data_IF_309787180812
#
_entry.id   IF_309787180812
#
_cell.length_a   1.000
_cell.length_b   1.000
_cell.length_c   1.000
_cell.angle_alpha   90.00
_cell.angle_beta   90.00
_cell.angle_gamma   90.00
#
_symmetry.space_group_name_H-M   'P 1'
#
loop_
_entity.id
_entity.type
_entity.pdbx_description
1 polymer ?
#
# COMPACT_ATOMS: atom_id res chain seq x y z
N UNK A 1 -23.39 5.18 23.96
CA UNK A 1 -22.28 4.42 23.69
C UNK A 1 -21.01 4.67 24.33
N UNK A 2 -20.37 3.51 25.17
CA UNK A 2 -19.03 3.91 25.44
C UNK A 2 -18.10 3.81 24.52
N UNK A 3 -17.22 5.34 24.64
CA UNK A 3 -15.94 5.69 23.99
C UNK A 3 -14.83 4.85 24.38
N UNK A 4 -14.78 3.90 23.01
CA UNK A 4 -13.40 3.13 22.66
C UNK A 4 -12.45 3.48 22.98
N UNK A 5 -11.37 3.71 23.68
CA UNK A 5 -9.99 4.23 23.73
C UNK A 5 -9.18 2.95 23.48
N UNK A 6 -7.56 3.53 23.43
CA UNK A 6 -6.64 2.61 23.29
C UNK A 6 -6.12 1.65 24.64
N UNK A 7 -6.73 2.38 25.54
CA UNK A 7 -6.57 2.23 27.28
C UNK A 7 -7.83 0.26 27.25
N UNK A 8 -8.72 0.70 26.28
CA UNK A 8 -9.71 -0.67 26.28
C UNK A 8 -9.03 -1.67 25.11
N UNK A 9 -8.04 -2.21 24.66
CA UNK A 9 -7.33 -2.46 23.52
C UNK A 9 -6.97 -3.67 24.49
N UNK A 10 -7.46 -5.20 24.18
CA UNK A 10 -7.47 -6.22 25.05
C UNK A 10 -5.67 -6.02 25.14
N UNK A 11 -4.98 -7.16 25.85
CA UNK A 11 -3.75 -7.00 26.00
C UNK A 11 -2.87 -7.55 24.98
N UNK A 12 -3.48 -8.79 24.52
CA UNK A 12 -2.50 -9.63 23.22
C UNK A 12 -2.72 -8.45 22.49
N UNK A 13 -3.58 -7.51 21.82
CA UNK A 13 -3.40 -6.97 20.55
C UNK A 13 -2.26 -5.87 21.04
N UNK A 14 -2.39 -4.95 22.44
CA UNK A 14 -1.56 -4.04 23.11
C UNK A 14 -0.05 -4.64 22.65
N UNK A 15 0.89 -5.88 23.01
CA UNK A 15 1.67 -6.50 23.00
C UNK A 15 2.52 -6.58 21.72
N UNK A 16 0.94 -7.35 20.73
CA UNK A 16 1.00 -7.33 19.26
C UNK A 16 1.52 -6.13 18.54
N UNK A 17 1.05 -4.94 19.10
CA UNK A 17 1.11 -3.26 18.47
C UNK A 17 2.62 -3.16 18.90
N UNK A 18 2.88 -3.24 20.19
CA UNK A 18 4.32 -2.61 20.46
C UNK A 18 5.53 -3.29 19.47
N UNK A 19 5.21 -4.70 19.01
CA UNK A 19 6.20 -5.03 18.59
C UNK A 19 5.78 -4.72 16.68
N UNK A 20 4.79 -4.54 16.48
CA UNK A 20 4.66 -3.80 15.42
C UNK A 20 4.90 -2.58 15.15
N UNK A 21 5.06 -1.79 15.99
CA UNK A 21 5.56 -0.27 16.13
C UNK A 21 7.17 -0.22 16.38
N UNK A 22 7.96 -1.44 17.32
CA UNK A 22 9.57 -1.58 16.83
C UNK A 22 9.91 -2.08 15.42
N UNK A 23 8.41 -2.96 14.76
CA UNK A 23 8.99 -3.40 13.62
C UNK A 23 9.11 -2.49 12.52
N UNK A 24 7.98 -1.16 12.66
CA UNK A 24 7.72 -0.10 11.96
C UNK A 24 9.36 0.86 11.78
N UNK A 25 9.74 0.88 13.08
CA UNK A 25 11.16 2.11 13.37
C UNK A 25 12.07 1.13 12.78
N UNK A 26 12.28 -0.16 12.95
CA UNK A 26 13.54 -0.93 12.25
C UNK A 26 13.48 -0.76 10.71
N UNK A 27 12.31 -1.00 10.04
CA UNK A 27 11.99 -0.97 8.88
C UNK A 27 12.34 0.53 8.11
N UNK A 28 11.91 1.72 8.68
CA UNK A 28 12.51 2.93 8.02
C UNK A 28 14.26 3.24 8.64
N UNK A 29 14.69 2.45 9.47
CA UNK A 29 15.83 2.42 9.35
C UNK A 29 16.85 2.08 8.02
N UNK A 30 15.81 0.66 7.69
CA UNK A 30 16.53 0.06 6.61
C UNK A 30 17.19 -1.21 7.04
N UNK A 31 16.81 -1.68 8.18
CA UNK A 31 16.59 -2.81 9.36
C UNK A 31 16.11 -4.35 8.77
N UNK A 32 15.80 -4.68 7.74
CA UNK A 32 14.53 -5.32 7.48
C UNK A 32 15.04 -6.65 8.17
N UNK A 33 15.95 -7.45 8.40
CA UNK A 33 15.94 -8.37 9.35
C UNK A 33 15.28 -8.81 10.61
N UNK A 34 15.52 -7.17 10.89
CA UNK A 34 15.38 -7.14 12.85
C UNK A 34 13.91 -6.77 12.54
N UNK A 35 13.26 -6.32 11.40
CA UNK A 35 12.08 -6.21 11.53
C UNK A 35 11.35 -6.92 10.94
N UNK A 36 11.48 -7.70 10.49
CA UNK A 36 11.05 -9.32 10.20
C UNK A 36 10.64 -10.08 11.39
N UNK A 37 11.93 -10.14 11.90
CA UNK A 37 12.11 -10.72 13.81
C UNK A 37 10.75 -9.92 14.72
N UNK A 38 10.79 -8.94 14.68
CA UNK A 38 9.74 -8.03 15.55
C UNK A 38 8.12 -8.55 14.97
N UNK A 39 8.29 -8.47 13.34
CA UNK A 39 6.79 -9.03 12.83
C UNK A 39 6.63 -10.18 13.32
N UNK A 40 7.62 -11.03 13.35
CA UNK A 40 7.42 -12.75 13.40
C UNK A 40 6.78 -12.82 15.59
N UNK A 41 7.07 -12.13 15.90
CA UNK A 41 6.69 -11.68 17.43
C UNK A 41 5.59 -11.04 17.44
N UNK A 42 5.00 -9.97 16.73
CA UNK A 42 3.74 -9.22 16.78
C UNK A 42 2.60 -10.29 15.98
N UNK A 43 2.70 -11.26 15.24
CA UNK A 43 2.30 -11.94 14.66
C UNK A 43 1.65 -13.42 15.09
N UNK A 44 2.78 -14.09 15.93
CA UNK A 44 2.82 -14.94 17.28
C UNK A 44 1.86 -14.37 18.64
N UNK A 45 1.91 -13.54 18.76
CA UNK A 45 1.15 -12.34 19.63
C UNK A 45 -0.34 -12.27 19.63
N UNK A 46 -0.60 -12.37 18.54
CA UNK A 46 -1.96 -11.85 17.77
C UNK A 46 -2.20 -12.07 16.23
N UNK A 47 -1.82 -13.61 16.18
CA UNK A 47 -2.42 -14.10 14.23
C UNK A 47 -3.46 -13.84 13.78
N UNK A 48 -4.68 -13.03 14.29
CA UNK A 48 -5.57 -12.38 13.64
C UNK A 48 -5.77 -11.02 13.57
N UNK A 49 -4.61 -10.87 13.95
CA UNK A 49 -4.47 -8.90 13.63
C UNK A 49 -3.75 -8.54 12.16
N UNK A 50 -4.51 -8.31 11.18
CA UNK A 50 -4.08 -7.81 9.94
C UNK A 50 -2.84 -6.88 9.99
N UNK A 51 -2.35 -5.78 10.54
CA UNK A 51 -1.21 -5.38 10.27
C UNK A 51 -0.27 -5.23 9.87
N UNK A 52 0.27 -6.68 10.68
CA UNK A 52 1.64 -6.74 10.87
C UNK A 52 2.03 -7.47 9.30
N UNK A 53 0.94 -8.47 9.08
CA UNK A 53 1.20 -8.84 7.37
C UNK A 53 1.19 -8.11 6.76
N UNK A 54 0.71 -6.51 6.75
CA UNK A 54 0.66 -6.14 5.70
C UNK A 54 2.21 -5.16 5.87
N UNK A 55 2.78 -4.77 6.68
CA UNK A 55 4.20 -4.64 7.05
C UNK A 55 5.06 -5.39 6.53
N UNK A 56 4.86 -6.66 7.10
CA UNK A 56 6.15 -7.91 6.60
C UNK A 56 5.76 -8.15 4.79
N UNK A 57 4.68 -7.64 3.95
CA UNK A 57 4.60 -7.77 2.79
C UNK A 57 5.30 -6.81 1.95
N UNK A 58 5.73 -5.21 2.63
CA UNK A 58 6.16 -4.49 2.78
C UNK A 58 7.47 -4.61 2.47
N UNK A 59 8.12 -5.11 3.60
CA UNK A 59 9.46 -5.27 4.29
C UNK A 59 9.91 -6.95 3.04
N UNK A 60 9.32 -7.77 2.77
CA UNK A 60 9.74 -8.70 1.63
C UNK A 60 9.93 -7.99 0.22
N UNK A 61 8.68 -7.38 0.16
CA UNK A 61 9.15 -6.65 -1.09
C UNK A 61 10.53 -5.85 -1.29
N UNK A 62 11.04 -4.97 -0.17
CA UNK A 62 12.11 -4.58 -0.41
C UNK A 62 13.34 -4.75 -0.49
N UNK A 63 12.91 -6.30 -0.22
CA UNK A 63 14.10 -7.97 -0.17
C UNK A 63 13.95 -8.53 -1.44
N UNK A 64 13.18 -7.97 -2.07
CA UNK A 64 12.72 -8.30 -3.40
C UNK A 64 12.41 -9.79 -3.61
N UNK A 65 12.04 -10.56 -2.63
CA UNK A 65 10.87 -11.92 -1.56
C UNK A 65 9.59 -11.50 -2.45
N UNK A 66 9.50 -11.38 -3.40
CA UNK A 66 7.93 -10.53 -4.75
C UNK A 66 6.70 -12.00 -3.64
N UNK A 67 6.95 -13.22 -3.94
CA UNK A 67 5.89 -14.33 -3.80
C UNK A 67 6.04 -14.55 -2.13
N UNK A 68 7.05 -14.18 -1.17
CA UNK A 68 6.32 -14.67 0.52
C UNK A 68 5.68 -12.79 0.57
N UNK A 69 5.82 -11.53 -0.47
CA UNK A 69 4.96 -10.18 0.09
C UNK A 69 3.73 -10.44 -0.06
N UNK A 70 3.70 -11.38 -1.65
CA UNK A 70 2.30 -11.84 -1.96
C UNK A 70 1.45 -12.61 -1.01
N UNK A 71 1.96 -13.68 -0.44
CA UNK A 71 1.48 -13.96 0.52
C UNK A 71 1.19 -13.52 2.01
N UNK A 72 2.59 -12.64 2.04
CA UNK A 72 2.15 -10.77 3.10
C UNK A 72 0.54 -10.75 2.98
N UNK A 73 0.46 -9.74 1.99
CA UNK A 73 -0.58 -9.07 1.53
C UNK A 73 -1.92 -9.93 1.65
N UNK A 74 -2.07 -10.99 0.94
CA UNK A 74 -3.39 -11.72 0.66
C UNK A 74 -4.09 -12.15 2.12
N UNK A 75 -2.60 -12.61 3.33
CA UNK A 75 -3.21 -13.16 4.39
C UNK A 75 -3.57 -11.68 4.96
N UNK A 76 -2.87 -10.43 4.95
CA UNK A 76 -3.95 -9.24 5.28
C UNK A 76 -5.03 -8.83 5.02
N UNK A 77 -4.89 -9.41 3.41
CA UNK A 77 -6.56 -8.55 3.03
C UNK A 77 -7.81 -10.00 3.06
N UNK A 78 -7.18 -11.35 3.69
CA UNK A 78 -8.34 -11.83 4.13
C UNK A 78 -8.91 -12.11 5.59
N UNK A 79 -8.12 -11.19 6.35
CA UNK A 79 -8.31 -10.57 7.39
C UNK A 79 -8.98 -9.11 7.21
N UNK A 80 -8.71 -8.22 6.68
CA UNK A 80 -9.06 -7.24 6.59
C UNK A 80 -9.47 -7.17 4.80
N UNK A 81 -10.63 -7.38 4.74
CA UNK A 81 -10.61 -7.40 2.78
C UNK A 81 -10.97 -6.11 2.41
N UNK A 82 -10.92 -4.86 2.52
CA UNK A 82 -11.69 -3.42 2.69
C UNK A 82 -10.97 -2.83 3.02
N UNK A 83 -9.36 -2.99 3.35
CA UNK A 83 -8.39 -1.81 3.63
C UNK A 83 -8.16 -1.40 2.79
N UNK A 84 -7.99 -0.06 2.32
CA UNK A 84 -7.32 0.65 1.54
C UNK A 84 -6.08 0.21 1.20
N UNK A 85 -4.81 0.51 2.70
CA UNK A 85 -3.88 0.61 2.69
C UNK A 85 -3.74 -1.16 1.97
N UNK A 86 -3.53 -1.87 2.81
CA UNK A 86 -3.40 -3.52 2.12
C UNK A 86 -3.51 -3.77 0.61
N UNK A 87 -4.74 -3.28 -0.19
CA UNK A 87 -5.05 -3.16 -1.56
C UNK A 87 -4.23 -2.39 -2.18
N UNK A 88 -4.13 -1.06 -1.99
CA UNK A 88 -3.19 -0.28 -2.16
C UNK A 88 -1.80 -1.00 -2.72
N UNK A 89 -1.07 -1.33 -1.43
CA UNK A 89 0.55 -2.24 -1.63
C UNK A 89 0.28 -3.31 -2.44
N UNK A 90 -0.90 -4.14 -2.58
CA UNK A 90 -0.66 -5.16 -3.45
C UNK A 90 -1.14 -4.79 -5.08
N UNK A 91 -1.70 -3.93 -5.00
CA UNK A 91 -1.52 -3.34 -6.13
C UNK A 91 -0.49 -3.13 -6.77
N UNK A 92 0.33 -2.44 -6.31
CA UNK A 92 1.62 -1.81 -6.13
C UNK A 92 2.72 -3.00 -6.42
N UNK A 93 2.33 -3.91 -5.48
CA UNK A 93 3.16 -5.40 -6.09
C UNK A 93 3.18 -5.80 -7.30
N UNK A 94 1.69 -6.45 -7.88
CA UNK A 94 1.67 -6.88 -8.98
C UNK A 94 1.83 -5.41 -10.39
N UNK A 95 1.67 -4.57 -9.90
CA UNK A 95 1.85 -3.80 -11.05
C UNK A 95 3.43 -4.07 -11.29
N UNK A 96 4.44 -3.84 -10.20
CA UNK A 96 5.87 -4.31 -10.63
C UNK A 96 6.61 -5.68 -11.18
N UNK A 97 5.48 -6.64 -10.94
CA UNK A 97 5.55 -7.99 -11.96
C UNK A 97 5.43 -8.18 -13.01
N UNK A 98 4.43 -6.58 -13.35
CA UNK A 98 3.86 -7.11 -14.83
C UNK A 98 2.28 -7.35 -14.85
N UNK A 99 1.55 -7.37 -13.58
CA UNK A 99 0.42 -8.19 -13.80
C UNK A 99 -0.60 -7.16 -13.45
N UNK A 100 -0.90 -6.30 -14.59
CA UNK A 100 -1.48 -4.42 -14.74
C UNK A 100 -3.02 -5.03 -14.39
N UNK A 101 -3.44 -5.95 -14.93
CA UNK A 101 -4.89 -6.30 -14.66
C UNK A 101 -5.17 -6.21 -13.31
N UNK A 102 -4.47 -7.38 -12.98
CA UNK A 102 -4.78 -7.15 -11.15
C UNK A 102 -4.40 -6.35 -10.43
N UNK A 103 -3.42 -5.18 -10.66
CA UNK A 103 -3.01 -4.03 -9.93
C UNK A 103 -3.80 -2.74 -10.19
N UNK A 104 -5.03 -2.90 -11.05
CA UNK A 104 -5.85 -1.75 -11.71
C UNK A 104 -6.83 -2.20 -11.09
N UNK A 105 -7.27 -4.13 -10.89
CA UNK A 105 -8.22 -4.22 -9.85
C UNK A 105 -8.17 -3.79 -8.43
N UNK A 106 -7.29 -3.78 -7.89
CA UNK A 106 -6.52 -4.05 -7.14
C UNK A 106 -6.98 -2.62 -6.00
N UNK A 107 -6.21 -1.39 -7.67
CA UNK A 107 -6.39 0.11 -6.98
C UNK A 107 -7.84 0.34 -7.07
N UNK A 108 -8.60 -0.07 -8.01
CA UNK A 108 -9.91 0.34 -7.86
C UNK A 108 -10.73 -0.38 -6.91
N UNK A 109 -10.46 -1.20 -6.57
CA UNK A 109 -11.24 -1.81 -5.11
C UNK A 109 -11.30 -0.63 -3.58
N UNK A 110 -9.30 -0.21 -3.81
CA UNK A 110 -8.93 0.62 -2.69
C UNK A 110 -10.34 1.84 -3.17
N UNK A 111 -10.33 2.37 -4.50
CA UNK A 111 -10.72 3.75 -4.62
C UNK A 111 -12.53 3.64 -4.47
N UNK A 112 -12.89 2.38 -4.46
CA UNK A 112 -14.04 2.00 -3.88
C UNK A 112 -14.67 2.43 -3.13
N UNK A 113 -13.72 1.96 -2.18
CA UNK A 113 -13.96 2.28 -0.90
C UNK A 113 -14.05 4.04 -0.24
N UNK A 114 -15.10 4.50 0.37
CA UNK A 114 -15.72 6.05 0.49
C UNK A 114 -14.77 6.23 1.95
N UNK A 115 -14.02 5.09 2.43
CA UNK A 115 -13.84 5.12 4.37
C UNK A 115 -12.10 5.40 3.59
N UNK A 116 -11.40 5.12 2.70
CA UNK A 116 -9.81 5.12 2.33
C UNK A 116 -9.62 6.91 1.72
N UNK A 117 -8.81 7.34 2.81
CA UNK A 117 -8.04 8.37 2.94
C UNK A 117 -6.92 8.91 1.81
N UNK A 118 -6.17 8.13 1.62
CA UNK A 118 -4.84 7.91 0.97
C UNK A 118 -5.42 7.71 -0.58
N UNK A 119 -6.45 8.05 -0.93
CA UNK A 119 -6.83 8.27 -2.44
C UNK A 119 -6.11 8.91 -3.21
N UNK A 120 -5.20 10.20 -3.44
CA UNK A 120 -4.70 10.59 -4.52
C UNK A 120 -3.04 9.71 -4.62
N UNK A 121 -2.63 9.38 -3.73
CA UNK A 121 -1.16 8.13 -3.42
C UNK A 121 -1.88 7.08 -4.41
N UNK A 122 -3.13 6.11 -4.36
CA UNK A 122 -4.11 4.88 -5.37
C UNK A 122 -4.06 5.66 -6.48
N UNK A 123 -4.44 6.60 -6.84
CA UNK A 123 -4.63 7.64 -8.14
C UNK A 123 -3.39 7.64 -9.06
N UNK A 124 -2.23 8.07 -8.01
CA UNK A 124 -0.75 8.52 -8.52
C UNK A 124 -0.56 6.90 -9.23
N UNK A 125 -0.16 5.91 -8.13
CA UNK A 125 0.12 4.60 -8.83
C UNK A 125 -0.47 4.11 -9.84
N UNK A 126 -2.07 3.98 -9.65
CA UNK A 126 -2.74 3.72 -10.76
C UNK A 126 -1.86 4.33 -12.08
N UNK A 127 -1.73 5.77 -12.18
CA UNK A 127 -1.62 6.25 -12.99
C UNK A 127 -0.29 5.83 -13.99
N UNK A 128 0.64 6.06 -12.62
CA UNK A 128 2.01 5.17 -13.09
C UNK A 128 1.97 3.97 -13.95
N UNK A 129 1.26 2.74 -12.95
CA UNK A 129 1.44 1.22 -13.74
C UNK A 129 0.35 1.91 -15.06
N UNK A 130 -0.44 2.38 -15.47
CA UNK A 130 -1.01 2.07 -16.38
C UNK A 130 -0.24 2.55 -17.45
N UNK A 131 0.45 3.76 -17.31
CA UNK A 131 1.73 4.33 -18.52
C UNK A 131 2.39 3.36 -18.73
N UNK A 132 2.59 2.97 -17.77
CA UNK A 132 4.00 1.60 -18.14
C UNK A 132 3.53 0.45 -18.34
N UNK A 133 1.92 0.19 -18.45
CA UNK A 133 1.01 -0.95 -18.90
C UNK A 133 0.93 -0.36 -20.91
N UNK A 134 1.24 1.04 -20.98
CA UNK A 134 1.24 1.27 -22.29
C UNK A 134 -0.79 1.77 -22.57
N UNK A 135 -1.08 1.93 -21.51
CA UNK A 135 -2.55 2.85 -21.13
C UNK A 135 -2.65 4.18 -20.92
N UNK A 136 -1.61 5.03 -21.66
CA UNK A 136 -1.26 6.02 -21.92
C UNK A 136 -2.54 7.20 -21.23
N UNK A 137 -3.74 7.04 -22.39
CA UNK A 137 -4.70 7.98 -22.36
C UNK A 137 -5.25 7.93 -20.47
N UNK A 138 -5.58 6.33 -20.25
CA UNK A 138 -6.01 6.35 -18.80
C UNK A 138 -4.70 6.84 -17.66
N UNK A 139 -3.57 6.60 -17.72
CA UNK A 139 -2.68 6.71 -17.13
C UNK A 139 -2.44 8.23 -16.64
N UNK A 140 -2.83 9.13 -17.98
CA UNK A 140 -3.10 10.54 -17.57
C UNK A 140 -4.36 10.90 -17.36
N UNK A 141 -5.28 9.95 -16.76
CA UNK A 141 -6.81 10.89 -16.31
C UNK A 141 -6.63 10.36 -14.91
N UNK A 142 -5.80 9.18 -14.52
CA UNK A 142 -5.49 8.44 -13.55
C UNK A 142 -4.52 9.49 -12.72
N UNK A 143 -3.16 10.30 -12.69
CA UNK A 143 -2.49 11.04 -12.85
C UNK A 143 -3.20 12.29 -12.29
N UNK A 144 -3.74 12.49 -13.19
CA UNK A 144 -4.67 13.98 -13.61
C UNK A 144 -5.75 13.98 -12.36
N UNK A 145 -6.51 12.91 -12.10
CA UNK A 145 -7.30 12.95 -10.62
C UNK A 145 -6.18 13.08 -9.63
N UNK A 146 -5.52 12.06 -9.23
CA UNK A 146 -4.03 12.26 -8.37
C UNK A 146 -3.81 13.81 -7.94
N UNK A 147 -3.53 14.66 -9.11
CA UNK A 147 -2.79 15.72 -9.34
C UNK A 147 -4.36 16.81 -8.45
N UNK A 148 -5.35 16.69 -8.64
CA UNK A 148 -6.47 17.46 -8.31
C UNK A 148 -6.67 17.47 -7.17
N UNK A 149 -6.29 15.90 -6.08
CA UNK A 149 -6.74 15.71 -5.10
C UNK A 149 -5.43 16.31 -3.90
N UNK A 150 -3.95 15.92 -4.85
CA UNK A 150 -3.05 16.16 -4.13
C UNK A 150 -2.09 17.14 -5.03
N UNK A 151 -2.29 18.19 -5.60
CA UNK A 151 -1.34 19.32 -6.31
C UNK A 151 0.33 19.61 -5.45
N UNK A 152 0.28 19.42 -4.97
CA UNK A 152 1.86 19.60 -4.23
C UNK A 152 2.72 18.23 -4.43
N UNK A 153 2.02 16.97 -4.89
CA UNK A 153 2.70 15.86 -4.79
C UNK A 153 3.82 16.13 -6.42
N UNK A 154 5.09 16.03 -6.26
CA UNK A 154 6.11 16.55 -7.37
C UNK A 154 5.95 15.24 -8.15
N UNK A 155 5.64 14.50 -7.74
CA UNK A 155 6.11 13.06 -8.74
C UNK A 155 4.54 12.90 -9.67
N UNK A 156 3.30 13.44 -8.81
CA UNK A 156 2.19 13.47 -10.16
C UNK A 156 2.36 14.39 -11.16
N UNK A 157 2.66 15.80 -10.59
CA UNK A 157 3.24 17.09 -11.26
C UNK A 157 4.51 16.55 -12.61
N UNK A 158 5.14 15.91 -12.38
CA UNK A 158 6.13 15.95 -12.94
C UNK A 158 5.85 14.86 -14.23
N UNK A 159 5.12 13.86 -13.95
CA UNK A 159 4.65 12.79 -14.81
C UNK A 159 3.72 13.16 -16.18
N UNK A 160 2.80 14.15 -15.04
CA UNK A 160 1.49 14.86 -16.07
C UNK A 160 2.55 15.62 -16.88
N UNK A 161 3.49 16.49 -16.87
CA UNK A 161 3.79 17.43 -17.43
C UNK A 161 4.77 16.64 -18.51
N UNK A 162 5.37 15.27 -18.35
CA UNK A 162 6.49 14.50 -19.25
C UNK A 162 5.17 14.20 -20.17
N UNK A 163 4.16 13.43 -20.02
CA UNK A 163 3.14 13.05 -20.72
C UNK A 163 2.53 13.65 -21.30
N UNK A 164 2.29 15.31 -21.25
CA UNK A 164 1.89 16.43 -21.90
C UNK A 164 2.80 16.84 -22.95
N UNK A 165 4.48 16.32 -22.78
CA UNK A 165 5.36 17.16 -23.27
C UNK A 165 5.10 16.24 -24.64
N UNK A 166 5.27 14.62 -24.18
CA UNK A 166 5.50 13.97 -25.12
C UNK A 166 4.33 13.86 -26.47
N UNK A 167 2.99 14.23 -25.83
CA UNK A 167 2.20 13.94 -26.33
C UNK A 167 2.01 15.74 -27.34
N UNK A 168 2.81 16.71 -27.42
CA UNK A 168 3.04 17.92 -27.68
C UNK A 168 2.13 19.24 -27.19
N UNK A 169 1.80 18.72 -26.00
CA UNK A 169 0.39 19.73 -25.81
C UNK A 169 1.44 20.60 -24.22
N UNK A 170 1.98 21.65 -25.14
CA UNK A 170 2.91 22.40 -24.05
C UNK A 170 2.68 24.11 -24.23
#
# INVERSE_FOLDING_TARGET
ADLVTESDEPDVRRRARIRLELAVGYFEQGQTNIALDELKQSIATDPNWSEPYNLRGLVYMRLNELRLAEDSFQRALQISPREGNFLHNYGWLTCQQGRYAESTQLFGQALANPAYVERAKTWMAQGLCQVKAGFRAEGEASLLRSYELDPRNPITGYNLALLLFQRGDF
#
